data_IF_043407144240
#
_entry.id   IF_043407144240
#
_cell.length_a   1.000
_cell.length_b   1.000
_cell.length_c   1.000
_cell.angle_alpha   90.00
_cell.angle_beta   90.00
_cell.angle_gamma   90.00
#
_symmetry.space_group_name_H-M   'P 1'
#
loop_
_entity.id
_entity.type
_entity.pdbx_description
1 polymer ?
#
# COMPACT_ATOMS: atom_id res chain seq x y z
N UNK A 1 5.73 19.91 11.16
CA UNK A 1 4.49 20.57 10.27
C UNK A 1 4.19 21.72 10.97
N UNK A 2 3.97 22.33 12.39
CA UNK A 2 3.91 23.47 12.61
C UNK A 2 4.36 24.63 11.48
N UNK A 3 5.92 24.66 11.29
CA UNK A 3 6.79 25.55 10.08
C UNK A 3 6.42 25.35 8.82
N UNK A 4 5.24 24.45 8.40
CA UNK A 4 5.11 23.73 7.18
C UNK A 4 3.75 24.56 6.62
N UNK A 5 2.69 24.52 8.07
CA UNK A 5 1.68 24.86 7.27
C UNK A 5 1.26 25.78 9.21
N UNK A 6 0.62 27.36 8.56
CA UNK A 6 0.15 28.06 9.71
C UNK A 6 -0.72 27.99 10.37
N UNK A 7 -1.58 27.37 10.08
CA UNK A 7 -3.03 26.27 10.61
C UNK A 7 -2.25 25.33 11.94
N UNK A 8 -1.18 24.65 11.53
CA UNK A 8 -0.73 23.65 12.74
C UNK A 8 0.02 24.45 13.95
N UNK A 9 -0.44 24.32 15.34
CA UNK A 9 -0.04 25.29 16.18
C UNK A 9 0.90 23.64 17.44
N UNK A 10 1.89 24.06 17.37
CA UNK A 10 2.83 22.83 18.26
C UNK A 10 3.03 23.61 19.48
N UNK A 11 3.23 23.06 20.52
CA UNK A 11 4.09 23.67 21.94
C UNK A 11 4.45 22.12 22.67
N UNK A 12 5.75 22.06 22.40
CA UNK A 12 6.30 20.99 23.53
C UNK A 12 6.23 21.66 24.63
N UNK A 13 5.64 20.62 25.65
CA UNK A 13 5.55 20.88 27.32
C UNK A 13 6.76 19.82 27.62
N UNK A 14 7.24 20.70 29.04
CA UNK A 14 8.82 20.27 29.72
C UNK A 14 7.36 19.71 31.19
N UNK A 15 7.91 18.46 31.49
CA UNK A 15 6.86 17.89 32.63
C UNK A 15 7.85 18.16 33.78
N UNK A 16 8.90 18.72 33.63
CA UNK A 16 9.52 19.35 34.73
C UNK A 16 8.66 20.48 35.18
N UNK A 17 8.58 21.44 34.65
CA UNK A 17 8.15 22.75 34.69
C UNK A 17 6.66 22.55 34.83
N UNK A 18 5.91 21.76 34.18
CA UNK A 18 4.44 22.12 34.06
C UNK A 18 4.18 20.90 34.98
N UNK A 19 3.98 20.34 36.26
CA UNK A 19 3.60 19.59 37.12
C UNK A 19 1.95 19.97 37.10
N UNK A 20 1.08 20.86 37.27
CA UNK A 20 0.00 21.26 37.41
C UNK A 20 -0.76 20.40 36.43
N UNK A 21 -0.22 20.20 34.93
CA UNK A 21 -1.22 20.22 33.87
C UNK A 21 -0.90 19.01 33.41
N UNK A 22 -0.04 17.89 34.41
CA UNK A 22 0.32 16.25 34.18
C UNK A 22 -0.94 16.17 35.02
N UNK A 23 -0.74 16.84 36.12
CA UNK A 23 -2.24 16.11 37.36
C UNK A 23 -3.48 16.00 36.72
N UNK A 24 -3.76 17.71 36.10
CA UNK A 24 -5.23 18.12 35.95
C UNK A 24 -5.66 17.06 34.47
N UNK A 25 -4.51 16.72 33.30
CA UNK A 25 -4.69 16.12 32.48
C UNK A 25 -4.61 14.78 31.93
N UNK A 26 -4.16 14.08 33.73
CA UNK A 26 -4.34 12.98 34.02
C UNK A 26 -2.54 12.01 32.79
N UNK A 27 -1.66 12.70 33.01
CA UNK A 27 -0.52 12.13 32.21
C UNK A 27 0.23 11.23 32.82
N UNK A 28 -0.26 9.78 32.64
CA UNK A 28 0.59 9.16 33.59
C UNK A 28 1.95 7.89 32.79
N UNK A 29 2.16 8.89 31.47
CA UNK A 29 3.77 8.21 30.93
C UNK A 29 3.51 9.57 29.26
N UNK A 30 4.99 9.09 29.00
CA UNK A 30 5.43 10.12 28.08
C UNK A 30 6.29 9.14 27.46
N UNK A 31 6.60 9.77 25.58
CA UNK A 31 5.30 10.97 24.88
C UNK A 31 3.72 10.91 25.31
N UNK A 32 3.16 12.12 25.40
CA UNK A 32 1.62 12.12 25.45
C UNK A 32 1.31 13.31 24.33
N UNK A 33 0.36 13.06 23.63
CA UNK A 33 0.21 14.24 22.70
C UNK A 33 -1.35 14.34 22.48
N UNK A 34 -1.87 15.43 22.57
CA UNK A 34 -3.18 15.98 22.49
C UNK A 34 -3.42 17.09 21.54
N UNK A 35 -4.30 16.42 20.82
CA UNK A 35 -4.64 17.51 19.81
C UNK A 35 -6.25 18.50 20.15
N UNK A 36 -6.13 19.97 20.46
CA UNK A 36 -7.15 20.83 20.59
C UNK A 36 -7.69 20.22 22.23
N UNK A 37 -7.20 19.95 22.93
CA UNK A 37 -7.09 19.22 24.11
C UNK A 37 -7.91 18.41 24.18
N UNK A 38 -7.62 17.21 23.09
CA UNK A 38 -8.62 16.00 23.59
C UNK A 38 -6.93 14.81 23.13
N UNK A 39 -6.66 13.75 23.78
CA UNK A 39 -6.30 13.01 23.73
C UNK A 39 -5.76 12.34 22.27
N UNK A 40 -4.60 12.17 22.04
CA UNK A 40 -4.28 12.12 20.63
C UNK A 40 -3.46 10.55 20.14
N UNK A 41 -2.49 10.33 21.32
CA UNK A 41 -2.03 8.90 21.63
C UNK A 41 -0.68 8.90 22.04
N UNK A 42 0.12 8.54 22.81
CA UNK A 42 0.93 8.34 23.69
C UNK A 42 2.18 6.88 22.95
N UNK A 43 3.22 7.30 23.58
CA UNK A 43 4.41 6.78 23.18
C UNK A 43 5.29 7.11 21.72
N UNK A 44 5.80 5.98 20.78
CA UNK A 44 6.07 6.67 20.08
C UNK A 44 5.59 6.80 18.29
N UNK A 45 5.26 7.63 17.82
CA UNK A 45 4.40 7.43 16.58
C UNK A 45 5.48 8.57 15.54
N UNK A 46 5.40 7.98 14.76
CA UNK A 46 6.14 8.44 12.98
C UNK A 46 5.05 9.94 12.83
N UNK A 47 5.72 10.45 11.77
CA UNK A 47 5.06 11.52 11.63
C UNK A 47 4.04 11.03 10.39
N UNK A 48 4.28 10.08 9.57
CA UNK A 48 3.10 9.68 9.01
C UNK A 48 1.60 9.12 9.43
N UNK A 49 2.12 8.15 10.67
CA UNK A 49 1.29 8.63 11.69
C UNK A 49 0.17 9.31 12.14
N UNK A 50 1.00 10.32 12.63
CA UNK A 50 0.29 11.77 12.80
C UNK A 50 -0.53 12.15 11.83
N UNK A 51 -0.10 12.05 10.56
CA UNK A 51 -0.73 13.09 9.55
C UNK A 51 -2.04 11.89 9.01
N UNK A 52 -2.04 10.40 9.12
CA UNK A 52 -2.59 10.12 8.93
C UNK A 52 -4.45 10.27 10.03
N UNK A 53 -3.55 10.33 11.41
CA UNK A 53 -4.68 10.10 12.53
C UNK A 53 -5.31 11.94 12.15
N UNK A 54 -4.71 12.81 11.33
CA UNK A 54 -5.11 14.47 11.59
C UNK A 54 -5.75 14.47 10.53
N UNK A 55 -5.48 13.85 9.37
CA UNK A 55 -6.65 13.96 8.19
C UNK A 55 -7.54 13.08 7.81
N UNK A 56 -8.48 13.53 8.77
CA UNK A 56 -9.92 12.79 8.87
C UNK A 56 -10.62 12.62 7.31
N UNK A 57 -10.20 13.55 6.13
CA UNK A 57 -10.61 14.11 4.98
C UNK A 57 -9.23 13.58 4.02
N UNK A 58 -8.21 12.59 3.65
CA UNK A 58 -7.41 12.42 3.41
C UNK A 58 -7.90 11.54 2.46
N UNK A 59 -8.63 10.21 2.52
CA UNK A 59 -9.05 9.36 1.59
C UNK A 59 -10.17 9.61 0.86
N UNK A 60 -10.53 10.75 1.45
CA UNK A 60 -12.22 11.30 0.15
C UNK A 60 -11.19 12.21 -0.97
N UNK A 61 -10.17 12.87 -0.20
CA UNK A 61 -9.49 13.83 -1.02
C UNK A 61 -8.69 13.38 -2.07
N UNK A 62 -7.82 12.07 -1.76
CA UNK A 62 -7.06 10.84 -2.49
C UNK A 62 -8.45 10.40 -3.75
N UNK A 63 -9.07 9.90 -3.18
CA UNK A 63 -10.47 9.61 -4.36
C UNK A 63 -11.16 10.53 -5.01
N UNK A 64 -10.81 11.81 -4.63
CA UNK A 64 -11.48 12.62 -5.29
C UNK A 64 -10.25 13.34 -6.61
N UNK A 65 -8.70 12.98 -5.77
CA UNK A 65 -7.79 13.27 -6.97
C UNK A 65 -7.37 12.19 -8.23
N UNK A 66 -8.29 11.01 -7.54
CA UNK A 66 -8.10 9.39 -8.70
C UNK A 66 -9.22 9.87 -9.46
N UNK A 67 -10.56 10.61 -9.14
CA UNK A 67 -11.68 10.84 -10.41
C UNK A 67 -11.28 12.10 -10.78
N UNK A 68 -9.96 12.66 -10.59
CA UNK A 68 -10.13 13.51 -11.67
C UNK A 68 -8.68 13.07 -13.23
N UNK A 69 -8.35 11.75 -12.91
CA UNK A 69 -7.35 11.35 -13.88
C UNK A 69 -7.97 11.19 -15.40
N UNK A 70 -7.29 11.38 -16.13
CA UNK A 70 -7.66 11.24 -17.27
C UNK A 70 -7.69 9.69 -17.65
N UNK A 71 -8.61 9.05 -18.36
CA UNK A 71 -8.69 7.71 -18.88
C UNK A 71 -7.19 7.15 -19.49
N UNK A 72 -7.01 5.99 -18.51
CA UNK A 72 -5.69 5.40 -18.81
C UNK A 72 -6.12 4.51 -20.50
N UNK A 73 -4.96 3.90 -21.20
CA UNK A 73 -4.66 3.03 -22.30
C UNK A 73 -5.45 1.75 -21.45
N UNK A 74 -4.22 1.90 -20.28
CA UNK A 74 -4.07 0.32 -19.93
C UNK A 74 -4.89 0.54 -18.15
N UNK A 75 -5.70 0.21 -17.49
CA UNK A 75 -5.28 0.09 -15.92
C UNK A 75 -5.56 -1.64 -15.87
N UNK A 76 -4.33 -1.33 -14.70
CA UNK A 76 -3.40 -2.70 -14.56
C UNK A 76 -4.38 -2.70 -12.33
N UNK A 77 -5.16 -4.21 -12.40
CA UNK A 77 -5.41 -3.86 -10.77
C UNK A 77 -5.08 -4.98 -10.17
N UNK A 78 -3.82 -4.79 -9.57
CA UNK A 78 -3.12 -5.81 -8.33
C UNK A 78 -1.54 -5.48 -9.04
N UNK A 79 -0.68 -5.04 -7.96
CA UNK A 79 0.54 -4.56 -8.34
C UNK A 79 1.29 -5.61 -7.78
N UNK A 80 1.20 -7.31 -7.77
CA UNK A 80 1.88 -7.97 -7.60
C UNK A 80 3.16 -8.30 -8.70
N UNK A 81 3.98 -9.56 -8.96
CA UNK A 81 4.81 -9.66 -10.41
C UNK A 81 3.91 -9.85 -11.67
N UNK A 82 2.82 -10.25 -11.60
CA UNK A 82 1.95 -10.49 -12.60
C UNK A 82 1.54 -8.74 -13.06
N UNK A 83 1.48 -7.64 -12.52
CA UNK A 83 0.71 -6.82 -12.70
C UNK A 83 2.46 -5.88 -12.77
N UNK A 84 3.34 -5.37 -12.62
CA UNK A 84 4.39 -5.02 -12.46
C UNK A 84 5.28 -5.88 -14.15
N UNK A 85 4.80 -6.43 -14.05
CA UNK A 85 5.73 -7.05 -15.45
C UNK A 85 4.43 -6.63 -16.71
N UNK A 86 3.23 -6.25 -16.42
CA UNK A 86 2.11 -5.92 -17.67
C UNK A 86 2.17 -4.75 -17.51
N UNK A 87 2.38 -3.57 -16.70
CA UNK A 87 2.93 -2.23 -16.25
C UNK A 87 4.10 -2.23 -17.30
N UNK A 88 5.33 -2.71 -17.12
CA UNK A 88 6.53 -2.66 -17.58
C UNK A 88 6.13 -2.16 -18.95
N UNK A 89 5.96 -4.10 -19.37
CA UNK A 89 5.24 -4.04 -21.27
C UNK A 89 3.95 -2.86 -22.16
N UNK A 90 3.72 -2.37 -20.86
CA UNK A 90 2.25 -1.74 -21.56
C UNK A 90 3.46 -0.26 -21.47
N UNK A 91 4.12 0.55 -21.22
CA UNK A 91 4.51 1.90 -20.68
C UNK A 91 5.75 1.85 -21.54
N UNK A 92 6.67 0.47 -22.21
CA UNK A 92 7.42 0.35 -23.17
C UNK A 92 6.71 0.52 -24.63
N UNK A 93 5.53 0.34 -24.61
CA UNK A 93 4.65 1.22 -25.88
C UNK A 93 4.55 2.53 -26.26
N UNK A 94 4.69 3.56 -24.30
CA UNK A 94 4.09 4.54 -24.76
C UNK A 94 2.88 4.82 -24.55
N UNK A 95 2.16 3.66 -24.07
CA UNK A 95 0.54 4.23 -24.08
C UNK A 95 0.30 4.49 -22.54
N UNK A 96 -0.92 5.87 -22.05
CA UNK A 96 -1.25 5.84 -20.62
C UNK A 96 -1.41 4.31 -20.05
N UNK A 97 -0.03 4.43 -19.07
CA UNK A 97 -0.40 3.03 -18.17
C UNK A 97 -0.46 3.32 -16.85
N UNK A 98 -1.84 2.81 -16.13
CA UNK A 98 -2.05 3.00 -14.44
C UNK A 98 -1.80 1.53 -13.88
N UNK A 99 -1.10 1.37 -12.98
CA UNK A 99 -1.05 0.01 -12.08
C UNK A 99 -1.37 0.47 -10.54
N UNK A 100 -2.30 -0.12 -10.12
CA UNK A 100 -3.08 0.03 -9.10
C UNK A 100 -3.30 -1.63 -8.24
N UNK A 101 -2.88 -0.93 -6.86
CA UNK A 101 -2.94 -2.25 -5.64
C UNK A 101 -2.84 -2.03 -4.62
N UNK A 102 -3.52 -2.63 -3.86
CA UNK A 102 -3.31 -2.61 -1.86
C UNK A 102 -1.86 -2.58 -1.53
N UNK A 103 -1.11 -3.22 -2.06
CA UNK A 103 1.09 -3.28 -1.31
C UNK A 103 1.43 -3.84 -2.74
N UNK A 104 2.41 -3.22 -3.08
CA UNK A 104 3.46 -2.83 -4.18
C UNK A 104 3.82 -4.48 -3.88
N UNK A 105 3.98 -5.14 -4.56
CA UNK A 105 5.00 -6.60 -4.42
C UNK A 105 4.25 -7.70 -4.19
N UNK A 106 3.01 -7.47 -3.80
CA UNK A 106 1.91 -8.58 -3.73
C UNK A 106 2.99 -9.92 -2.50
N UNK A 107 2.58 -10.84 -2.92
CA UNK A 107 2.80 -12.40 -2.11
C UNK A 107 4.19 -12.19 -1.99
N UNK A 108 5.10 -11.66 -2.70
CA UNK A 108 6.77 -11.82 -2.99
C UNK A 108 7.16 -11.11 -1.57
N UNK A 109 6.52 -9.76 -0.67
CA UNK A 109 6.74 -9.37 0.06
C UNK A 109 6.89 -9.67 1.48
N UNK A 110 5.95 -10.79 1.61
CA UNK A 110 5.53 -11.98 2.62
C UNK A 110 6.78 -13.04 2.68
N UNK A 111 7.82 -13.26 1.73
CA UNK A 111 8.64 -14.15 1.05
C UNK A 111 9.46 -13.91 1.82
N UNK A 112 10.33 -14.74 2.27
CA UNK A 112 11.90 -14.88 2.50
C UNK A 112 13.28 -14.67 1.50
N UNK A 113 13.03 -16.56 1.67
CA UNK A 113 13.96 -16.99 0.47
C UNK A 113 13.62 -17.39 -0.95
N UNK A 114 13.83 -16.91 -2.06
CA UNK A 114 13.44 -17.43 -3.31
C UNK A 114 14.62 -17.84 -4.47
N UNK A 115 14.89 -19.08 -4.60
CA UNK A 115 15.78 -20.06 -5.00
C UNK A 115 15.24 -20.61 -7.02
N UNK A 116 13.61 -20.00 -7.47
CA UNK A 116 13.29 -20.89 -8.23
C UNK A 116 13.24 -19.53 -9.10
N UNK A 117 13.27 -17.96 -9.05
CA UNK A 117 13.72 -16.82 -9.74
C UNK A 117 14.67 -16.96 -10.60
N UNK A 118 14.52 -17.68 -12.36
CA UNK A 118 15.05 -17.88 -13.28
C UNK A 118 16.19 -16.81 -13.54
N UNK A 119 17.48 -17.28 -13.62
CA UNK A 119 18.85 -16.19 -13.88
C UNK A 119 19.16 -15.88 -12.68
N UNK A 120 18.47 -16.08 -11.44
CA UNK A 120 18.98 -15.33 -10.23
C UNK A 120 18.67 -16.68 -8.78
N UNK A 121 20.20 -17.13 -8.49
CA UNK A 121 20.06 -18.40 -7.55
C UNK A 121 19.72 -18.33 -6.40
N UNK A 122 19.77 -17.05 -5.48
CA UNK A 122 19.01 -17.11 -4.84
C UNK A 122 18.76 -15.17 -4.46
N UNK A 123 17.46 -15.29 -4.03
CA UNK A 123 16.73 -13.49 -3.67
C UNK A 123 16.30 -13.57 -2.69
N UNK A 124 15.72 -12.79 -2.52
CA UNK A 124 15.03 -12.14 -0.91
C UNK A 124 13.96 -12.14 -1.36
N UNK A 125 12.10 -11.74 -0.74
CA UNK A 125 10.97 -11.30 -1.49
C UNK A 125 10.90 -10.05 -1.25
N UNK A 126 11.58 -9.47 -0.15
CA UNK A 126 11.71 -7.37 -0.05
C UNK A 126 13.22 -7.03 -1.30
N UNK A 127 13.86 -7.94 -1.29
CA UNK A 127 14.63 -7.32 -2.38
C UNK A 127 14.24 -7.68 -3.91
N UNK A 128 13.56 -8.61 -3.98
CA UNK A 128 12.84 -8.64 -5.66
C UNK A 128 11.89 -7.76 -5.76
N UNK A 129 11.08 -7.29 -4.74
CA UNK A 129 9.66 -6.48 -4.65
C UNK A 129 10.53 -5.22 -4.61
N UNK A 130 11.39 -4.44 -4.34
CA UNK A 130 12.48 -3.33 -4.41
C UNK A 130 12.61 -3.19 -5.96
N UNK A 131 13.01 -4.91 -6.52
CA UNK A 131 13.97 -4.28 -8.31
C UNK A 131 13.11 -4.62 -8.88
N UNK A 132 11.49 -4.98 -8.41
CA UNK A 132 10.11 -4.66 -9.09
C UNK A 132 10.14 -3.07 -9.48
N UNK A 133 9.93 -2.45 -8.29
CA UNK A 133 9.35 -1.26 -8.53
C UNK A 133 10.42 -0.20 -9.16
N UNK A 134 11.88 -0.64 -8.97
CA UNK A 134 13.10 0.13 -9.79
C UNK A 134 12.76 -0.09 -11.18
N UNK A 135 12.35 -1.46 -11.72
CA UNK A 135 12.02 -1.49 -13.40
C UNK A 135 11.06 -0.56 -13.66
N UNK A 136 9.48 -0.68 -12.45
CA UNK A 136 8.17 -0.23 -13.28
C UNK A 136 8.86 1.36 -13.24
N UNK A 137 9.18 2.15 -12.71
CA UNK A 137 10.17 3.77 -12.17
C UNK A 137 10.59 3.87 -13.33
N UNK A 138 11.38 3.37 -14.11
CA UNK A 138 11.79 3.07 -14.97
C UNK A 138 10.93 4.28 -16.43
N UNK A 139 9.93 3.68 -16.50
CA UNK A 139 8.89 4.30 -17.07
C UNK A 139 7.89 5.13 -16.89
N UNK A 140 6.83 5.86 -17.41
CA UNK A 140 6.03 6.25 -17.40
C UNK A 140 4.91 5.58 -17.41
N UNK A 141 4.50 5.15 -15.84
CA UNK A 141 3.63 4.40 -14.98
C UNK A 141 3.12 5.19 -14.23
N UNK A 142 1.74 5.24 -14.28
CA UNK A 142 1.17 6.11 -12.65
C UNK A 142 0.90 4.82 -11.80
N UNK A 143 1.72 4.88 -10.61
CA UNK A 143 1.33 3.89 -9.68
C UNK A 143 0.86 4.45 -8.45
N UNK A 144 -0.75 3.34 -8.21
CA UNK A 144 -1.49 3.97 -7.31
C UNK A 144 -1.50 2.72 -6.29
N UNK A 145 -0.42 2.97 -5.12
CA UNK A 145 -0.44 1.92 -3.86
C UNK A 145 -1.39 2.21 -3.09
N UNK A 146 -2.15 1.49 -2.05
CA UNK A 146 -2.63 1.37 -0.88
C UNK A 146 -4.53 1.77 -1.36
N UNK A 147 -4.91 1.08 -2.78
CA UNK A 147 -5.82 1.07 -3.04
C UNK A 147 -6.22 -0.26 -3.31
N UNK A 148 -7.39 -0.73 -2.93
CA UNK A 148 -8.47 -1.77 -3.45
C UNK A 148 -9.79 -1.59 -4.15
N UNK A 149 -9.94 -2.34 -5.59
CA UNK A 149 -10.53 -2.60 -6.20
C UNK A 149 -11.74 -3.22 -6.04
N UNK A 150 -13.04 -2.25 -6.20
CA UNK A 150 -14.59 -3.20 -5.67
C UNK A 150 -15.54 -3.58 -6.62
N UNK A 151 -15.06 -3.33 -7.49
CA UNK A 151 -16.44 -3.16 -8.90
C UNK A 151 -15.79 -3.61 -10.27
N UNK A 152 -15.45 -3.66 -11.32
CA UNK A 152 -15.41 -3.36 -12.59
C UNK A 152 -17.11 -3.39 -13.03
N UNK A 153 -16.75 -2.31 -13.85
CA UNK A 153 -18.20 -2.02 -14.83
C UNK A 153 -17.19 -1.95 -16.00
N UNK A 154 -17.72 -2.79 -16.99
CA UNK A 154 -17.52 -3.19 -18.78
C UNK A 154 -18.20 -2.20 -19.22
N UNK A 155 -17.44 -1.34 -20.47
CA UNK A 155 -18.42 -0.84 -21.14
C UNK A 155 -19.33 -1.03 -21.83
N UNK A 156 -20.04 -0.30 -21.97
CA UNK A 156 -21.48 -0.69 -22.73
C UNK A 156 -21.50 -0.87 -24.11
N UNK A 157 -20.31 -0.18 -24.74
CA UNK A 157 -19.98 -0.29 -26.60
C UNK A 157 -18.53 -1.17 -26.85
N UNK A 158 -18.40 -1.47 -27.99
CA UNK A 158 -16.94 -1.67 -28.27
C UNK A 158 -16.45 0.12 -28.50
N UNK A 159 -15.08 -0.03 -28.13
CA UNK A 159 -14.55 1.15 -28.07
C UNK A 159 -14.77 1.98 -26.77
N UNK A 160 -15.71 2.18 -26.22
CA UNK A 160 -15.86 2.48 -24.36
C UNK A 160 -15.09 2.40 -23.95
N UNK A 161 -15.23 3.02 -22.44
CA UNK A 161 -14.38 2.57 -21.44
C UNK A 161 -15.08 2.23 -20.25
N UNK A 162 -13.97 1.44 -19.95
CA UNK A 162 -14.29 -0.02 -18.82
C UNK A 162 -13.98 1.18 -17.54
N UNK A 163 -14.54 1.05 -16.40
CA UNK A 163 -14.68 1.81 -14.89
C UNK A 163 -14.58 0.55 -14.25
N UNK A 164 -13.43 1.05 -13.21
CA UNK A 164 -12.97 0.35 -11.83
C UNK A 164 -13.01 1.28 -10.90
N UNK A 165 -14.57 0.77 -9.99
CA UNK A 165 -14.25 1.29 -8.47
C UNK A 165 -13.39 0.84 -7.20
N UNK A 166 -13.19 1.72 -6.77
CA UNK A 166 -12.65 1.53 -5.29
C UNK A 166 -13.57 1.70 -4.26
N UNK A 167 -12.94 0.79 -3.16
CA UNK A 167 -13.55 1.00 -1.94
C UNK A 167 -13.20 2.26 -0.86
N UNK A 168 -12.50 3.45 -1.79
CA UNK A 168 -12.49 4.39 -1.28
C UNK A 168 -13.34 5.38 -1.61
N UNK A 169 -14.40 4.59 -2.81
CA UNK A 169 -15.19 5.42 -3.50
C UNK A 169 -14.52 6.21 -5.00
N UNK A 170 -13.11 6.27 -5.11
CA UNK A 170 -12.80 6.68 -6.67
C UNK A 170 -13.29 5.97 -7.46
N UNK A 171 -13.11 6.12 -8.87
CA UNK A 171 -13.51 5.49 -10.08
C UNK A 171 -12.70 6.02 -11.53
N UNK A 172 -12.00 5.08 -11.92
CA UNK A 172 -10.85 4.93 -12.33
C UNK A 172 -11.35 4.40 -14.10
N UNK A 173 -11.32 5.64 -15.07
CA UNK A 173 -11.30 4.79 -16.26
C UNK A 173 -10.09 4.36 -17.67
N UNK A 174 -10.69 3.37 -17.54
CA UNK A 174 -9.61 2.77 -19.08
C UNK A 174 -10.20 2.19 -20.39
N UNK A 175 -9.80 1.96 -20.99
CA UNK A 175 -9.94 1.52 -22.58
C UNK A 175 -9.45 0.04 -22.19
N UNK A 176 -8.41 -0.34 -21.68
CA UNK A 176 -8.11 -1.84 -21.46
C UNK A 176 -8.28 -2.34 -19.85
N UNK A 177 -8.06 -3.64 -19.14
CA UNK A 177 -8.30 -3.81 -18.14
C UNK A 177 -7.51 -4.92 -18.13
N UNK A 178 -6.23 -4.46 -17.01
CA UNK A 178 -5.81 -6.27 -16.75
C UNK A 178 -5.59 -6.22 -15.07
N UNK A 179 -6.69 -7.73 -14.83
CA UNK A 179 -6.59 -8.18 -13.91
C UNK A 179 -5.34 -9.07 -13.32
N UNK A 180 -5.06 -8.69 -12.09
CA UNK A 180 -3.54 -9.54 -11.79
C UNK A 180 -3.29 -9.37 -9.98
N UNK A 181 -4.47 -9.65 -9.56
CA UNK A 181 -5.03 -9.36 -8.24
C UNK A 181 -4.39 -10.27 -7.23
N UNK A 182 -4.08 -11.78 -7.86
CA UNK A 182 -3.68 -12.71 -7.50
C UNK A 182 -4.22 -13.68 -6.61
N UNK A 183 -4.36 -14.55 -5.71
CA UNK A 183 -4.67 -15.54 -4.36
C UNK A 183 -4.12 -15.64 -3.35
N UNK A 184 -5.21 -15.59 -2.32
CA UNK A 184 -4.76 -15.98 -1.00
C UNK A 184 -4.38 -17.59 -0.17
N UNK A 185 -3.37 -18.44 -0.10
CA UNK A 185 -3.79 -19.66 0.03
C UNK A 185 -4.77 -19.51 1.78
N UNK A 186 -5.71 -20.74 2.02
CA UNK A 186 -6.13 -20.83 3.49
C UNK A 186 -5.54 -21.33 4.17
N UNK A 187 -5.33 -20.48 5.48
CA UNK A 187 -4.90 -20.77 6.88
C UNK A 187 -5.51 -21.77 6.97
N UNK A 188 -4.50 -22.42 8.51
CA UNK A 188 -5.42 -23.68 9.16
C UNK A 188 -5.99 -22.64 10.06
N UNK A 189 -5.68 -21.51 10.71
CA UNK A 189 -6.30 -20.66 11.76
C UNK A 189 -6.04 -21.50 13.42
N UNK A 190 -4.79 -21.85 13.47
CA UNK A 190 -4.46 -22.78 14.52
C UNK A 190 -3.14 -22.16 15.29
N UNK A 191 -3.49 -22.41 16.52
CA UNK A 191 -2.21 -21.94 17.65
C UNK A 191 -0.72 -22.07 16.94
N UNK A 192 0.27 -21.19 17.04
CA UNK A 192 1.61 -21.49 16.12
C UNK A 192 1.58 -21.46 14.86
N UNK A 193 0.59 -21.61 13.94
CA UNK A 193 0.49 -21.09 12.55
C UNK A 193 1.56 -19.52 11.60
N UNK A 194 1.02 -19.09 12.35
CA UNK A 194 1.74 -17.84 12.18
C UNK A 194 3.05 -17.04 12.58
N UNK A 195 3.21 -17.99 14.16
CA UNK A 195 4.91 -18.22 14.77
C UNK A 195 5.64 -18.93 13.55
N UNK A 196 5.31 -20.02 13.63
CA UNK A 196 6.35 -20.53 12.52
C UNK A 196 5.92 -20.66 10.77
N UNK A 197 4.95 -19.58 10.68
CA UNK A 197 5.33 -19.41 8.74
C UNK A 197 6.81 -18.70 8.71
N UNK A 198 6.78 -19.23 7.71
CA UNK A 198 8.22 -19.20 6.94
C UNK A 198 9.61 -19.81 7.69
N UNK A 199 9.24 -20.59 8.66
CA UNK A 199 10.16 -21.14 9.32
C UNK A 199 10.02 -22.88 9.58
N UNK A 200 9.35 -22.97 8.61
CA UNK A 200 8.93 -24.76 8.84
C UNK A 200 6.92 -24.67 8.24
N UNK A 201 6.71 -23.98 8.80
CA UNK A 201 5.32 -24.05 7.85
C UNK A 201 5.23 -22.97 6.47
N UNK A 202 4.96 -23.65 5.44
CA UNK A 202 4.87 -22.81 4.12
C UNK A 202 3.95 -23.39 3.58
N UNK A 203 3.10 -22.59 2.29
CA UNK A 203 1.94 -23.19 1.39
C UNK A 203 2.34 -23.42 0.16
N UNK A 204 3.72 -23.28 -0.33
CA UNK A 204 4.00 -23.62 -1.67
C UNK A 204 5.09 -24.95 -1.84
N UNK A 205 4.56 -26.59 -2.07
CA UNK A 205 5.66 -27.50 -2.06
C UNK A 205 6.48 -27.06 -3.05
N UNK A 206 6.38 -26.51 -4.36
CA UNK A 206 7.28 -26.06 -5.35
C UNK A 206 8.09 -24.94 -5.20
N UNK A 207 7.97 -24.71 -4.22
CA UNK A 207 8.74 -23.84 -3.65
C UNK A 207 10.11 -23.67 -2.45
N UNK A 208 9.30 -24.68 -1.51
CA UNK A 208 9.97 -25.03 -0.30
C UNK A 208 10.61 -26.39 -0.28
N UNK A 209 9.89 -27.21 -1.02
CA UNK A 209 10.21 -28.63 -1.46
C UNK A 209 11.52 -29.18 -1.60
N UNK A 210 12.05 -30.34 -1.12
CA UNK A 210 13.86 -30.56 -1.29
C UNK A 210 13.83 -30.31 -2.95
N UNK A 211 15.19 -29.67 -3.29
CA UNK A 211 15.18 -29.81 -4.97
C UNK A 211 15.94 -31.27 -5.04
N UNK A 212 14.91 -32.31 -5.30
CA UNK A 212 15.29 -33.90 -5.63
C UNK A 212 16.13 -33.58 -7.14
#
# INVERSE_FOLDING_TARGET
>A
MSVLNPRIKHTAIDGGTFQNEITDRNVMGVPAVFVNGKEFGQGRMTLTEIVAKIDTGAEKRAAEELNKRDAYDVLIVGSGPAGAAAAIYSARKGIRTGLMGERFGGQILDTVDIENYISVPKTEGQKLAGALKVHVDEYDVDVIDSQSASKLIPAAVEGGLHQIETASGAVLKARSIIVATGAKWRNMNVPGEDQYRTKGVTYCPHCDGPAV
#
